data_IF_309994298649
#
_entry.id   IF_309994298649
#
_cell.length_a   1.000
_cell.length_b   1.000
_cell.length_c   1.000
_cell.angle_alpha   90.00
_cell.angle_beta   90.00
_cell.angle_gamma   90.00
#
_symmetry.space_group_name_H-M   'P 1'
#
loop_
_entity.id
_entity.type
_entity.pdbx_description
1 polymer ?
#
# COMPACT_ATOMS: atom_id res chain seq x y z
N UNK A 1 -7.72 -9.62 13.58
CA UNK A 1 -7.98 -9.43 12.58
C UNK A 1 -9.12 -7.77 12.71
N UNK A 2 -8.10 -6.86 11.73
CA UNK A 2 -9.22 -5.79 11.69
C UNK A 2 -10.42 -5.57 11.33
N UNK A 3 -11.32 -4.94 11.31
CA UNK A 3 -12.67 -4.30 11.28
C UNK A 3 -12.88 -4.32 9.64
N UNK A 4 -13.73 -4.59 8.41
CA UNK A 4 -14.05 -4.19 7.48
C UNK A 4 -13.96 -2.65 8.09
N UNK A 5 -12.77 -1.87 6.99
CA UNK A 5 -13.16 -0.36 6.91
C UNK A 5 -14.29 0.21 6.33
N UNK A 6 -15.05 1.01 6.75
CA UNK A 6 -16.24 1.66 6.17
C UNK A 6 -15.29 2.57 4.90
N UNK A 7 -16.27 2.58 3.67
CA UNK A 7 -15.56 2.58 2.17
C UNK A 7 -15.00 3.97 2.62
N UNK A 8 -15.98 4.96 3.06
CA UNK A 8 -15.66 5.97 3.31
C UNK A 8 -13.88 6.87 3.61
N UNK A 9 -13.66 5.87 4.72
CA UNK A 9 -12.58 5.65 5.06
C UNK A 9 -11.58 5.62 4.09
N UNK A 10 -11.65 4.39 3.35
CA UNK A 10 -10.40 3.76 2.27
C UNK A 10 -10.64 4.82 1.12
N UNK A 11 -11.63 5.67 1.24
CA UNK A 11 -11.33 6.31 0.11
C UNK A 11 -10.89 7.50 0.52
N UNK A 12 -10.91 8.26 1.94
CA UNK A 12 -10.09 9.32 2.33
C UNK A 12 -8.25 8.95 2.47
N UNK A 13 -8.18 7.67 2.98
CA UNK A 13 -6.36 7.20 2.17
C UNK A 13 -6.05 7.30 1.19
N UNK A 14 -7.35 6.73 0.40
CA UNK A 14 -6.52 6.44 -0.74
C UNK A 14 -6.89 8.26 -1.79
N UNK A 15 -7.24 9.20 -1.36
CA UNK A 15 -7.43 10.61 -1.76
C UNK A 15 -5.78 11.18 -1.19
N UNK A 16 -5.44 10.65 0.01
CA UNK A 16 -4.06 11.44 0.24
C UNK A 16 -2.89 10.69 -0.34
N UNK A 17 -2.87 9.19 -0.44
CA UNK A 17 -2.17 7.95 -1.14
C UNK A 17 -2.11 9.24 -2.76
N UNK A 18 -3.09 9.54 -3.54
CA UNK A 18 -2.87 9.92 -4.88
C UNK A 18 -2.15 11.54 -4.88
N UNK A 19 -2.10 12.29 -3.76
CA UNK A 19 -2.10 13.87 -3.34
C UNK A 19 -0.49 13.33 -2.97
N UNK A 20 -0.21 12.55 -2.18
CA UNK A 20 1.47 12.19 -2.06
C UNK A 20 2.13 12.72 -3.43
N UNK A 21 3.41 13.49 -3.45
CA UNK A 21 4.12 13.10 -4.24
C UNK A 21 5.49 12.83 -4.27
N UNK A 22 6.01 12.56 -4.80
CA UNK A 22 6.89 11.00 -5.90
C UNK A 22 7.82 11.67 -4.23
N UNK A 23 8.40 12.93 -4.04
CA UNK A 23 9.45 13.81 -3.06
C UNK A 23 8.91 13.53 -1.74
N UNK A 24 7.63 13.00 -1.25
CA UNK A 24 6.86 13.01 0.15
C UNK A 24 6.64 11.06 -0.06
N UNK A 25 7.14 10.36 -0.78
CA UNK A 25 7.12 8.99 -0.95
C UNK A 25 8.28 8.56 -0.49
N UNK A 26 7.99 7.12 -0.18
CA UNK A 26 9.22 5.81 0.53
C UNK A 26 8.55 4.93 0.33
N UNK A 27 9.09 4.16 -0.16
CA UNK A 27 8.99 2.41 -0.06
C UNK A 27 10.16 2.22 1.26
N UNK A 28 9.74 1.51 1.86
CA UNK A 28 10.03 0.81 3.34
C UNK A 28 11.16 -0.41 2.38
N UNK A 29 12.26 -0.88 3.28
CA UNK A 29 13.22 -2.17 2.53
C UNK A 29 13.72 -1.98 1.48
N UNK A 30 13.37 -1.25 0.50
CA UNK A 30 13.85 -0.84 -0.84
C UNK A 30 15.55 -0.81 -0.85
N UNK A 31 15.81 -0.33 0.25
CA UNK A 31 17.79 -0.25 0.44
C UNK A 31 18.18 -1.61 0.77
N UNK A 32 17.54 -2.71 1.08
CA UNK A 32 18.20 -3.53 1.90
C UNK A 32 17.65 -4.51 0.89
N UNK A 33 19.00 -5.49 0.16
CA UNK A 33 18.67 -6.55 -0.51
C UNK A 33 18.39 -7.87 0.20
N UNK A 34 17.83 -8.50 1.66
CA UNK A 34 17.38 -9.22 2.47
C UNK A 34 15.77 -8.95 1.90
N UNK A 35 15.39 -7.78 2.12
CA UNK A 35 14.21 -7.45 2.20
C UNK A 35 13.29 -8.13 1.12
N UNK A 36 12.20 -8.30 1.08
CA UNK A 36 11.24 -9.12 0.48
C UNK A 36 10.02 -8.03 -0.49
N UNK A 37 10.36 -6.74 -0.08
CA UNK A 37 9.59 -5.22 -1.06
C UNK A 37 11.24 -5.40 -2.33
N UNK A 38 12.51 -5.30 -1.42
CA UNK A 38 13.84 -4.90 -2.54
C UNK A 38 13.55 -6.00 -3.70
N UNK A 39 13.65 -7.52 -3.39
CA UNK A 39 13.76 -8.63 -3.88
C UNK A 39 12.59 -8.58 -4.89
N UNK A 40 11.56 -8.33 -4.59
CA UNK A 40 10.21 -8.74 -5.57
C UNK A 40 10.26 -7.07 -7.04
N UNK A 41 10.49 -6.26 -6.15
CA UNK A 41 10.76 -4.74 -7.11
C UNK A 41 11.60 -5.66 -7.97
N UNK A 42 13.10 -5.82 -7.49
CA UNK A 42 13.96 -6.34 -8.60
C UNK A 42 13.87 -7.32 -9.71
N UNK A 43 12.73 -8.24 -9.03
CA UNK A 43 12.50 -9.44 -10.19
C UNK A 43 11.14 -8.72 -11.31
N UNK A 44 10.80 -7.91 -10.68
CA UNK A 44 9.94 -7.31 -11.86
C UNK A 44 10.18 -5.92 -12.51
N UNK A 45 11.26 -5.72 -12.20
CA UNK A 45 12.17 -4.28 -12.60
C UNK A 45 12.14 -3.22 -12.25
N UNK A 46 10.93 -2.92 -10.97
CA UNK A 46 10.39 -2.05 -10.29
C UNK A 46 11.45 -1.33 -10.11
N UNK A 47 11.23 0.61 -9.80
CA UNK A 47 12.19 1.11 -9.13
C UNK A 47 11.00 1.42 -8.44
N UNK A 48 11.01 2.55 -7.38
CA UNK A 48 10.32 3.26 -6.32
C UNK A 48 9.22 4.44 -6.97
N UNK A 49 9.46 4.87 -8.06
CA UNK A 49 8.86 5.61 -8.74
C UNK A 49 7.58 4.64 -9.33
N UNK A 50 8.09 3.45 -9.61
CA UNK A 50 6.71 2.45 -10.23
C UNK A 50 5.75 2.21 -9.41
N UNK A 51 6.33 1.81 -8.00
CA UNK A 51 5.49 1.04 -7.23
C UNK A 51 4.74 2.95 -6.45
N UNK A 52 5.22 3.66 -6.99
CA UNK A 52 4.55 5.26 -6.35
C UNK A 52 3.24 4.92 -7.32
N UNK A 53 3.15 5.63 -8.73
CA UNK A 53 2.56 5.07 -9.78
C UNK A 53 1.38 4.00 -9.36
N UNK A 54 1.91 2.89 -9.13
CA UNK A 54 0.79 1.23 -8.93
C UNK A 54 -0.05 2.15 -7.90
N UNK A 55 0.93 2.39 -6.96
CA UNK A 55 0.05 2.72 -5.28
C UNK A 55 -1.09 3.94 -5.32
N UNK A 56 -0.96 4.69 -6.22
CA UNK A 56 -1.96 5.83 -6.77
C UNK A 56 -2.83 5.42 -7.13
N UNK A 57 -2.77 4.18 -7.75
CA UNK A 57 -4.03 3.57 -8.74
C UNK A 57 -4.83 2.84 -8.07
N UNK A 58 -4.30 2.36 -6.71
CA UNK A 58 -5.12 1.54 -5.80
C UNK A 58 -6.84 2.17 -6.02
N UNK A 59 -7.58 1.35 -5.91
CA UNK A 59 -9.01 1.40 -5.91
C UNK A 59 -9.65 0.81 -4.62
N UNK A 60 -10.92 1.20 -4.13
CA UNK A 60 -11.59 1.05 -2.93
C UNK A 60 -11.77 -1.07 -3.29
N UNK A 61 -11.66 -0.74 -4.71
CA UNK A 61 -11.69 -2.73 -5.29
C UNK A 61 -10.65 -3.61 -4.86
N UNK A 62 -9.41 -2.87 -4.74
CA UNK A 62 -8.25 -3.14 -3.70
C UNK A 62 -7.90 -3.44 -2.36
N UNK A 63 -8.74 -2.87 -1.51
CA UNK A 63 -8.43 -2.55 -0.41
C UNK A 63 -9.01 -4.24 0.07
N UNK A 64 -8.61 -4.93 0.76
CA UNK A 64 -8.08 -5.51 1.89
C UNK A 64 -8.17 -5.53 3.15
N UNK A 65 -7.50 -5.31 4.17
CA UNK A 65 -7.62 -5.05 5.52
C UNK A 65 -7.24 -3.91 5.98
N UNK A 66 -7.58 -3.40 7.31
CA UNK A 66 -7.29 -1.98 7.98
C UNK A 66 -8.33 -0.79 8.30
N UNK A 67 -8.23 0.08 9.01
CA UNK A 67 -7.19 0.35 9.58
C UNK A 67 -6.40 -0.56 10.41
N UNK A 68 -4.93 -0.49 10.16
CA UNK A 68 -4.05 -1.48 11.20
C UNK A 68 -2.93 -0.65 11.96
N UNK A 69 -2.99 -1.20 13.72
CA UNK A 69 -2.12 -0.23 14.10
C UNK A 69 -0.72 -0.50 13.73
N UNK A 70 0.16 0.63 13.44
CA UNK A 70 1.70 0.88 13.58
C UNK A 70 2.45 -0.32 14.88
N UNK A 71 3.06 -1.41 15.03
CA UNK A 71 3.76 -1.87 15.61
C UNK A 71 4.81 -1.72 15.91
N UNK A 72 5.27 -0.42 15.76
CA UNK A 72 6.13 0.32 16.05
C UNK A 72 5.95 1.57 16.90
N UNK A 73 4.70 1.34 17.11
CA UNK A 73 4.22 2.74 18.07
C UNK A 73 3.55 3.93 17.04
N UNK A 74 3.81 4.36 16.01
CA UNK A 74 3.55 5.61 15.54
C UNK A 74 2.26 6.03 15.53
N UNK A 75 1.49 7.39 15.55
CA UNK A 75 0.53 7.22 15.15
C UNK A 75 -0.27 7.60 13.67
N UNK A 76 -0.25 6.74 13.02
CA UNK A 76 -0.64 6.53 11.62
C UNK A 76 -1.28 5.20 11.57
N UNK A 77 -2.31 4.81 10.76
CA UNK A 77 -3.10 3.81 10.12
C UNK A 77 -2.09 2.95 9.18
N UNK A 78 -2.24 1.99 9.38
CA UNK A 78 -1.20 0.61 8.29
C UNK A 78 -2.71 0.48 7.36
N UNK A 79 -2.49 0.40 5.99
CA UNK A 79 -4.18 -0.05 5.16
C UNK A 79 -3.57 -1.01 4.33
N UNK A 80 -4.01 -2.25 4.00
CA UNK A 80 -3.52 -3.30 3.38
C UNK A 80 -4.45 -3.30 1.96
N UNK A 81 -3.98 -3.19 0.90
CA UNK A 81 -4.58 -3.44 0.03
C UNK A 81 -3.81 -4.37 -1.37
N UNK A 82 -4.16 -5.19 -2.22
CA UNK A 82 -3.99 -6.28 -3.31
C UNK A 82 -4.18 -5.57 -4.37
N UNK A 83 -3.69 -5.71 -5.52
CA UNK A 83 -3.32 -6.02 -6.92
C UNK A 83 -3.07 -6.80 -7.46
N UNK A 84 -3.04 -7.24 -8.63
CA UNK A 84 -3.13 -7.81 -9.67
C UNK A 84 -2.01 -7.06 -10.73
N UNK A 85 -0.72 -7.46 -10.51
CA UNK A 85 0.16 -7.12 -11.58
C UNK A 85 0.70 -8.52 -12.67
N UNK A 86 -0.32 -8.24 -13.82
CA UNK A 86 0.19 -9.69 -14.72
C UNK A 86 -0.78 -10.37 -13.90
N UNK A 87 -0.20 -12.31 -13.21
CA UNK A 87 -0.55 -13.11 -12.83
C UNK A 87 -0.51 -12.85 -11.48
N UNK A 88 0.66 -11.98 -11.14
CA UNK A 88 0.73 -11.87 -9.70
C UNK A 88 -0.01 -11.06 -8.96
N UNK A 89 -1.26 -11.76 -7.57
CA UNK A 89 -1.09 -10.70 -6.88
C UNK A 89 -0.34 -10.49 -5.74
N UNK A 90 -0.62 -8.99 -5.66
CA UNK A 90 0.51 -8.02 -5.42
C UNK A 90 0.13 -7.21 -3.63
N UNK A 91 0.82 -7.64 -2.79
CA UNK A 91 0.36 -7.68 -1.25
C UNK A 91 0.76 -6.15 -1.20
N UNK A 92 0.04 -4.83 -0.84
CA UNK A 92 0.86 -3.67 -0.69
C UNK A 92 0.70 -3.51 0.85
N UNK A 93 1.02 -3.10 1.63
CA UNK A 93 1.09 -2.23 2.78
C UNK A 93 1.20 -0.44 2.77
N UNK A 94 0.44 0.09 3.35
CA UNK A 94 1.01 1.61 3.02
C UNK A 94 0.33 2.75 3.94
N UNK A 95 0.97 3.58 4.29
CA UNK A 95 0.40 4.59 5.63
C UNK A 95 0.17 5.70 4.36
N UNK A 96 -0.72 6.60 4.78
CA UNK A 96 -0.68 8.10 4.44
C UNK A 96 -0.82 9.26 5.45
N UNK A 97 -0.46 10.34 5.58
CA UNK A 97 -0.59 10.92 6.70
C UNK A 97 -0.29 12.45 6.58
N UNK A 98 -0.99 13.34 7.02
CA UNK A 98 0.17 15.09 6.69
C UNK A 98 1.17 15.13 7.77
N UNK A 99 2.07 15.67 7.06
CA UNK A 99 3.09 16.18 7.67
C UNK A 99 3.23 17.52 7.28
N UNK A 100 3.35 18.68 8.46
CA UNK A 100 3.25 19.99 8.22
C UNK A 100 1.64 20.52 6.84
N UNK A 101 2.47 20.87 5.97
CA UNK A 101 1.76 20.79 4.97
C UNK A 101 1.35 20.20 3.39
N UNK A 102 2.83 18.69 3.70
CA UNK A 102 2.86 17.61 2.89
C UNK A 102 1.73 16.74 3.12
N UNK A 103 1.42 16.01 1.76
CA UNK A 103 1.01 14.40 2.11
C UNK A 103 2.09 13.56 1.77
N UNK A 104 2.05 12.64 3.09
CA UNK A 104 3.50 11.63 3.14
C UNK A 104 2.68 10.61 2.95
N UNK A 105 3.26 9.77 1.83
CA UNK A 105 2.92 8.48 1.54
C UNK A 105 4.28 7.40 2.27
N UNK A 106 4.07 6.12 2.54
CA UNK A 106 4.91 5.28 2.99
C UNK A 106 4.54 4.64 2.83
N UNK A 107 4.60 3.60 1.59
CA UNK A 107 4.87 1.69 1.18
C UNK A 107 5.57 0.96 2.14
N UNK A 108 5.12 0.25 3.38
CA UNK A 108 5.67 -0.67 4.26
C UNK A 108 5.95 -1.27 3.40
N UNK A 109 4.84 -2.07 2.98
CA UNK A 109 5.17 -3.65 2.09
C UNK A 109 5.26 -3.58 0.91
N UNK A 110 5.65 -4.41 -0.43
CA UNK A 110 4.68 -3.71 -1.67
C UNK A 110 5.75 -5.10 -2.32
N UNK A 111 5.20 -6.38 -2.30
CA UNK A 111 6.02 -7.82 -2.60
C UNK A 111 4.14 -8.75 -2.97
N UNK A 112 4.87 -10.03 -3.98
CA UNK A 112 3.90 -10.91 -3.74
C UNK A 112 3.19 -11.45 -2.85
N UNK A 113 1.69 -11.87 -2.45
CA UNK A 113 0.92 -11.97 -1.73
C UNK A 113 1.61 -13.53 -1.25
N UNK A 114 1.60 -13.91 0.16
CA UNK A 114 1.94 -15.24 0.63
C UNK A 114 0.81 -16.05 0.49
N UNK A 115 -0.55 -15.24 0.76
CA UNK A 115 -1.58 -15.98 1.17
C UNK A 115 -2.54 -15.30 0.37
N UNK A 116 -3.93 -15.65 -0.71
CA UNK A 116 -4.74 -15.17 -1.17
C UNK A 116 -5.44 -13.86 -0.60
N UNK A 117 -5.58 -12.55 -0.81
CA UNK A 117 -6.15 -11.57 -0.15
C UNK A 117 -7.72 -11.81 -0.39
N UNK A 118 -8.26 -11.42 0.82
CA UNK A 118 -9.69 -10.98 0.83
C UNK A 118 -10.28 -9.97 0.30
N UNK A 119 -11.05 -9.01 -0.53
CA UNK A 119 -10.98 -8.29 -1.14
C UNK A 119 -12.89 -7.70 -0.67
N UNK A 120 -13.17 -7.15 0.53
CA UNK A 120 -14.40 -6.58 0.62
C UNK A 120 -15.30 -6.33 -0.41
N UNK A 121 -14.89 -5.42 -1.25
CA UNK A 121 -15.04 -4.53 -1.71
C UNK A 121 -15.42 -4.60 -3.45
N UNK A 122 -14.17 -5.42 -3.92
CA UNK A 122 -14.07 -6.17 -5.23
C UNK A 122 -15.90 -7.18 -5.28
N UNK A 123 -16.09 -6.93 -6.12
CA UNK A 123 -17.55 -7.22 -6.78
C UNK A 123 -17.02 -8.93 -7.28
N UNK A 124 -17.89 -9.59 -7.36
CA UNK A 124 -17.72 -11.29 -7.48
C UNK A 124 -17.99 -11.09 -9.05
N UNK A 125 -17.12 -11.30 -10.16
CA UNK A 125 -17.08 -11.12 -11.23
C UNK A 125 -18.41 -12.35 -11.69
#
# INVERSE_FOLDING_TARGET
MGTVAERWKIEAVLALVRQARFECFRVVGSGDPRNKTRAFMKAIGYREADVHRTVRELEVADYSSGPLQDDKGRPRDLWVFGRYLEECEVYIKLAAYLKADDVQAVCVSFHEAEWPLVYPYRKAS
#
